data_IF_778871699460
#
_entry.id   IF_778871699460
#
_cell.length_a   1.000
_cell.length_b   1.000
_cell.length_c   1.000
_cell.angle_alpha   90.00
_cell.angle_beta   90.00
_cell.angle_gamma   90.00
#
_symmetry.space_group_name_H-M   'P 1'
#
loop_
_entity.id
_entity.type
_entity.pdbx_description
1 polymer ?
#
# COMPACT_ATOMS: atom_id res chain seq x y z
N UNK A 1 -3.91 -29.26 -6.80
CA UNK A 1 -4.37 -28.78 -5.73
C UNK A 1 -3.22 -27.60 -5.19
N UNK A 2 -4.47 -26.58 -4.82
CA UNK A 2 -3.86 -25.23 -3.84
C UNK A 2 -3.58 -26.24 -2.55
N UNK A 3 -2.39 -25.54 -1.62
CA UNK A 3 -2.15 -25.94 -0.11
C UNK A 3 -2.76 -24.84 0.35
N UNK A 4 -3.87 -24.91 0.65
CA UNK A 4 -4.86 -23.64 1.66
C UNK A 4 -4.75 -23.54 3.30
N UNK A 5 -3.93 -22.47 3.50
CA UNK A 5 -3.21 -22.49 4.61
C UNK A 5 -3.10 -20.61 4.91
N UNK A 6 -3.17 -20.26 6.47
CA UNK A 6 -3.50 -19.33 7.45
C UNK A 6 -1.76 -18.06 6.48
N UNK A 7 -2.25 -17.03 6.41
CA UNK A 7 -0.45 -16.34 5.81
C UNK A 7 -0.40 -15.37 7.49
N UNK A 8 0.55 -15.34 8.05
CA UNK A 8 1.06 -14.40 9.07
C UNK A 8 1.63 -13.65 8.38
N UNK A 9 0.77 -12.26 8.77
CA UNK A 9 1.09 -10.77 7.92
C UNK A 9 2.26 -10.50 9.21
N UNK A 10 2.80 -10.99 10.54
CA UNK A 10 3.45 -10.47 11.35
C UNK A 10 4.84 -11.27 10.40
N UNK A 11 4.79 -12.49 10.13
CA UNK A 11 6.11 -13.25 9.68
C UNK A 11 6.63 -12.35 8.67
N UNK A 12 5.05 -12.33 7.31
CA UNK A 12 5.78 -11.47 6.26
C UNK A 12 6.36 -10.32 6.25
N UNK A 13 6.06 -9.30 7.22
CA UNK A 13 7.04 -8.15 7.13
C UNK A 13 8.44 -8.62 7.84
N UNK A 14 8.58 -9.74 8.26
CA UNK A 14 10.01 -9.68 8.88
C UNK A 14 10.78 -10.63 7.96
N UNK A 15 10.30 -10.65 6.46
CA UNK A 15 11.43 -10.97 5.71
C UNK A 15 11.64 -9.99 4.36
N UNK A 16 11.23 -8.60 4.83
CA UNK A 16 12.04 -7.57 4.22
C UNK A 16 11.81 -6.49 5.20
N UNK A 17 12.65 -5.06 4.48
CA UNK A 17 12.96 -4.25 5.42
C UNK A 17 12.85 -3.01 4.86
N UNK A 18 12.60 -3.04 3.38
CA UNK A 18 12.84 -1.84 2.37
C UNK A 18 11.60 -1.44 2.62
N UNK A 19 11.57 0.35 2.56
CA UNK A 19 10.77 1.35 2.39
C UNK A 19 9.75 1.53 1.23
N UNK A 20 8.42 1.62 0.58
CA UNK A 20 8.19 1.69 -0.76
C UNK A 20 7.91 1.27 -1.23
N UNK A 21 8.28 -0.44 -1.04
CA UNK A 21 8.67 -1.60 -1.53
C UNK A 21 7.73 -2.79 -1.43
N UNK A 22 6.31 -2.38 -2.28
CA UNK A 22 4.94 -3.86 -2.02
C UNK A 22 5.67 -4.88 -2.23
N UNK A 23 5.24 -5.88 -1.03
CA UNK A 23 5.39 -7.19 -1.81
C UNK A 23 3.92 -7.98 -1.71
N UNK A 24 4.09 -9.01 -2.59
CA UNK A 24 2.87 -9.71 -2.62
C UNK A 24 2.68 -10.85 -2.13
N UNK A 25 1.50 -11.05 -1.07
CA UNK A 25 1.37 -12.46 -0.03
C UNK A 25 0.14 -13.05 -0.28
N UNK A 26 -0.63 -12.40 -1.48
CA UNK A 26 -1.75 -13.13 -1.71
C UNK A 26 -2.67 -12.64 -3.09
N UNK A 27 -3.10 -13.29 -3.67
CA UNK A 27 -3.86 -12.90 -4.92
C UNK A 27 -5.64 -14.17 -4.81
N UNK A 28 -6.83 -12.90 -4.92
CA UNK A 28 -7.99 -13.41 -5.23
C UNK A 28 -8.16 -13.11 -5.98
N UNK A 29 -9.35 -13.75 -7.27
CA UNK A 29 -9.97 -12.99 -7.95
C UNK A 29 -9.00 -11.90 -9.10
N UNK A 30 -9.39 -11.02 -9.57
CA UNK A 30 -8.56 -10.11 -10.44
C UNK A 30 -7.93 -8.62 -9.26
N UNK A 31 -7.67 -9.29 -7.77
CA UNK A 31 -7.12 -8.13 -6.91
C UNK A 31 -6.19 -8.64 -6.08
N UNK A 32 -5.08 -8.22 -5.69
CA UNK A 32 -3.89 -8.91 -4.80
C UNK A 32 -3.95 -8.33 -3.30
N UNK A 33 -3.47 -9.08 -2.54
CA UNK A 33 -3.19 -8.54 -0.83
C UNK A 33 -1.16 -7.99 -1.23
N UNK A 34 -1.09 -7.15 -0.87
CA UNK A 34 0.22 -6.13 -0.63
C UNK A 34 0.65 -5.95 0.51
N UNK A 35 2.01 -5.96 1.11
CA UNK A 35 2.42 -5.31 2.35
C UNK A 35 3.57 -4.54 1.65
N UNK A 36 3.58 -3.01 2.49
CA UNK A 36 4.63 -2.31 2.41
C UNK A 36 4.79 -1.62 3.46
N UNK A 37 6.06 -1.28 3.91
CA UNK A 37 6.62 -0.29 5.13
C UNK A 37 6.71 1.11 4.35
N UNK A 38 6.05 2.13 5.08
CA UNK A 38 6.29 3.60 4.36
C UNK A 38 6.57 4.04 5.44
N UNK A 39 7.69 4.94 5.29
CA UNK A 39 8.32 5.72 5.58
C UNK A 39 8.82 7.36 5.22
N UNK A 40 8.17 8.26 6.17
CA UNK A 40 8.30 10.13 5.64
C UNK A 40 7.31 9.78 4.25
N UNK A 41 7.86 10.30 3.13
CA UNK A 41 6.31 10.94 2.13
C UNK A 41 6.80 10.45 1.04
N UNK A 42 6.05 10.06 0.41
CA UNK A 42 5.85 9.37 -1.02
C UNK A 42 5.14 10.24 -2.25
N UNK A 43 5.22 10.11 -3.54
CA UNK A 43 4.84 10.67 -4.43
C UNK A 43 3.53 11.26 -4.75
N UNK A 44 3.21 11.86 -5.02
CA UNK A 44 1.74 12.55 -5.32
C UNK A 44 1.54 11.83 -6.45
N UNK A 45 0.29 11.12 -6.35
CA UNK A 45 -0.01 10.27 -7.75
C UNK A 45 -1.16 10.00 -7.36
N UNK A 46 -2.62 9.87 -8.67
CA UNK A 46 -3.64 9.10 -8.90
C UNK A 46 -3.66 7.93 -9.19
N UNK A 47 -4.69 6.72 -9.31
CA UNK A 47 -4.80 5.85 -10.26
C UNK A 47 -6.02 6.15 -11.16
N UNK A 48 -5.72 5.84 -12.65
CA UNK A 48 -7.12 6.04 -13.18
C UNK A 48 -7.79 5.37 -13.19
N UNK A 49 -7.76 4.02 -12.84
CA UNK A 49 -9.05 2.64 -13.28
C UNK A 49 -9.00 2.10 -11.68
N UNK A 50 -7.93 2.27 -10.57
CA UNK A 50 -7.83 1.44 -9.54
C UNK A 50 -8.47 1.63 -8.69
N UNK A 51 -9.45 1.95 -7.63
CA UNK A 51 -9.61 1.52 -6.27
C UNK A 51 -8.38 1.39 -5.54
N UNK A 52 -8.42 1.36 -4.25
CA UNK A 52 -7.22 0.96 -3.54
C UNK A 52 -7.82 0.88 -2.16
N UNK A 53 -7.44 0.48 -1.38
CA UNK A 53 -7.72 0.20 0.48
C UNK A 53 -6.34 -0.13 0.69
N UNK A 54 -6.06 0.78 1.72
CA UNK A 54 -4.82 0.55 2.87
C UNK A 54 -5.51 0.10 3.69
N UNK A 55 -4.77 -0.39 4.65
CA UNK A 55 -5.16 -0.56 6.46
C UNK A 55 -3.69 -0.32 6.97
N UNK A 56 -3.40 0.20 7.75
CA UNK A 56 -2.32 0.40 9.30
C UNK A 56 -2.59 -0.44 10.00
N UNK A 57 -1.65 -1.21 9.76
CA UNK A 57 -1.07 -2.30 10.43
C UNK A 57 -0.48 -2.78 11.52
N UNK A 58 0.56 -1.43 11.72
CA UNK A 58 1.44 -1.10 12.88
C UNK A 58 1.55 0.79 12.61
N UNK A 59 1.56 1.64 13.42
CA UNK A 59 1.72 2.51 13.59
C UNK A 59 1.14 3.26 12.70
N UNK A 60 0.66 4.99 12.37
CA UNK A 60 -0.10 5.50 12.27
C UNK A 60 0.08 6.32 10.49
N UNK A 61 -0.75 6.07 9.67
CA UNK A 61 -0.40 6.18 8.19
C UNK A 61 -1.40 7.65 8.03
N UNK A 62 -0.54 8.22 7.71
CA UNK A 62 -1.37 9.81 7.34
C UNK A 62 -1.34 10.17 5.47
N UNK A 63 -2.63 10.33 4.85
CA UNK A 63 -2.79 10.91 2.99
C UNK A 63 -3.32 11.83 2.93
N UNK A 64 -2.08 12.73 2.75
CA UNK A 64 -2.66 14.19 2.04
C UNK A 64 -3.48 13.95 0.77
N UNK A 65 -4.45 14.67 0.60
CA UNK A 65 -4.96 14.98 -0.11
C UNK A 65 -5.29 16.34 -0.87
N UNK A 66 -5.25 16.37 -2.65
CA UNK A 66 -5.46 17.84 -3.46
C UNK A 66 -6.84 18.55 -2.85
N UNK A 67 -7.58 17.87 -2.83
CA UNK A 67 -9.20 18.45 -2.32
C UNK A 67 -10.04 17.48 -1.23
N UNK A 68 -9.07 17.85 -0.34
CA UNK A 68 -9.65 17.81 1.15
C UNK A 68 -8.39 17.58 2.48
N UNK A 69 -8.77 18.06 3.44
CA UNK A 69 -7.64 18.01 4.94
C UNK A 69 -6.94 16.47 4.70
N UNK A 70 -5.91 16.25 5.46
CA UNK A 70 -5.40 15.05 5.38
C UNK A 70 -5.97 13.93 6.47
N UNK A 71 -5.83 12.89 6.18
CA UNK A 71 -6.98 11.70 6.94
C UNK A 71 -5.31 10.98 7.49
N UNK A 72 -5.79 11.15 8.66
CA UNK A 72 -5.35 10.32 9.64
C UNK A 72 -5.94 8.49 9.67
N UNK A 73 -4.82 7.45 9.69
CA UNK A 73 -5.16 6.24 9.70
C UNK A 73 -4.45 5.37 11.10
N UNK A 74 -5.33 5.17 11.72
CA UNK A 74 -4.92 4.74 13.11
C UNK A 74 -4.86 3.22 12.80
N UNK A 75 -3.76 2.01 13.80
CA UNK A 75 -3.49 0.75 14.08
C UNK A 75 -5.19 0.28 13.54
N UNK A 76 -5.18 -0.54 12.82
CA UNK A 76 -6.34 -1.17 12.72
C UNK A 76 -7.48 -0.94 11.30
N UNK A 77 -7.26 0.55 11.17
CA UNK A 77 -8.23 1.25 10.54
C UNK A 77 -8.04 1.03 9.09
N UNK A 78 -9.02 0.91 8.30
CA UNK A 78 -8.52 0.98 6.71
C UNK A 78 -9.04 2.66 6.34
N UNK A 79 -8.52 2.59 4.92
CA UNK A 79 -9.11 3.97 3.98
C UNK A 79 -9.57 3.12 2.76
N UNK A 80 -9.98 3.58 2.05
CA UNK A 80 -10.49 3.46 0.92
C UNK A 80 -10.58 4.50 -0.29
N UNK A 81 -9.37 4.61 -0.87
CA UNK A 81 -8.89 5.58 -1.86
C UNK A 81 -9.63 5.10 -3.41
N UNK A 82 -11.05 6.00 -3.61
CA UNK A 82 -11.39 5.47 -5.15
C UNK A 82 -10.29 6.42 -5.96
N UNK A 83 -10.35 5.12 -7.54
CA UNK A 83 -9.53 6.17 -8.31
C UNK A 83 -10.10 7.62 -8.62
N UNK A 84 -8.85 8.27 -9.50
CA UNK A 84 -8.83 9.61 -9.53
C UNK A 84 -8.30 10.19 -8.64
N UNK A 85 -7.91 10.39 -7.49
CA UNK A 85 -8.20 10.81 -6.51
C UNK A 85 -6.70 11.21 -6.25
N UNK A 86 -6.17 12.93 -6.52
CA UNK A 86 -4.79 12.58 -6.20
C UNK A 86 -4.49 12.84 -4.81
N UNK A 87 -3.49 11.85 -4.49
CA UNK A 87 -3.13 11.78 -2.43
C UNK A 87 -1.10 11.20 -2.80
N UNK A 88 -1.22 11.65 -1.79
CA UNK A 88 0.01 11.31 -1.00
C UNK A 88 0.03 10.96 0.36
N UNK A 89 0.79 9.55 0.48
CA UNK A 89 1.20 8.69 1.79
C UNK A 89 1.96 9.33 2.47
N UNK A 90 2.05 9.62 3.75
CA UNK A 90 3.17 9.83 4.11
C UNK A 90 2.78 9.33 6.19
N UNK A 91 4.54 8.93 6.46
CA UNK A 91 4.03 9.33 8.06
C UNK A 91 4.79 10.47 8.76
N UNK A 92 4.89 10.41 9.63
CA UNK A 92 5.11 11.48 10.80
C UNK A 92 6.64 10.97 11.25
N UNK A 93 7.79 10.42 10.39
CA UNK A 93 9.15 9.53 11.01
C UNK A 93 9.14 8.20 11.36
N UNK A 94 7.81 7.65 11.62
CA UNK A 94 7.79 6.48 12.20
C UNK A 94 7.79 5.12 11.33
N UNK A 95 8.15 4.37 10.69
CA UNK A 95 7.95 3.34 10.27
C UNK A 95 6.48 2.21 10.54
N UNK A 96 6.03 2.63 9.34
CA UNK A 96 4.02 2.51 9.25
C UNK A 96 4.40 1.01 8.29
N UNK A 97 3.26 -0.06 9.18
CA UNK A 97 3.34 -1.41 8.16
C UNK A 97 1.95 -1.09 7.83
N UNK A 98 1.33 -1.25 6.51
CA UNK A 98 0.33 -1.48 5.52
C UNK A 98 0.37 -2.42 4.56
N UNK A 99 -0.67 -3.07 4.61
CA UNK A 99 -1.79 -3.77 4.27
C UNK A 99 -2.19 -2.92 2.99
N UNK A 100 -2.24 -3.54 1.63
CA UNK A 100 -2.58 -2.85 0.78
C UNK A 100 -3.16 -3.79 -0.02
N UNK A 101 -4.66 -3.44 -0.45
CA UNK A 101 -5.60 -4.55 -1.27
C UNK A 101 -5.95 -3.67 -2.14
N UNK A 102 -5.53 -4.35 -3.89
CA UNK A 102 -5.66 -3.79 -4.74
C UNK A 102 -6.21 -4.62 -5.77
N UNK A 103 -6.36 -3.88 -7.52
CA UNK A 103 -6.31 -4.62 -8.51
C UNK A 103 -5.16 -5.11 -8.95
N UNK A 104 -4.38 -6.20 -9.41
CA UNK A 104 -3.48 -6.89 -9.77
C UNK A 104 -2.19 -6.10 -10.64
N UNK A 105 -2.78 -5.30 -11.06
CA UNK A 105 -2.15 -4.58 -12.34
C UNK A 105 -1.40 -3.15 -11.43
N UNK A 106 -1.82 -3.08 -10.52
CA UNK A 106 -1.88 -1.65 -10.06
C UNK A 106 -0.43 -1.45 -9.99
N UNK A 107 0.40 -0.06 -9.98
CA UNK A 107 1.48 0.58 -10.16
C UNK A 107 1.72 1.22 -8.73
N UNK A 108 2.48 0.85 -7.70
CA UNK A 108 2.68 1.76 -6.88
C UNK A 108 2.62 3.00 -6.78
N UNK A 109 3.09 3.56 -7.78
CA UNK A 109 3.14 5.37 -8.15
C UNK A 109 2.06 6.14 -8.98
N UNK A 110 1.14 5.00 -9.27
CA UNK A 110 -0.52 5.23 -9.74
C UNK A 110 0.08 5.82 -11.43
N UNK A 111 -0.44 6.79 -12.14
CA UNK A 111 0.03 7.39 -13.18
C UNK A 111 1.64 8.23 -13.32
N UNK A 112 2.43 8.10 -12.25
CA UNK A 112 3.34 9.55 -12.31
C UNK A 112 4.57 8.11 -12.36
N UNK A 113 5.63 8.46 -13.21
CA UNK A 113 6.59 7.80 -13.04
C UNK A 113 7.66 8.55 -12.59
N UNK A 114 8.48 8.05 -11.61
CA UNK A 114 9.48 8.27 -10.69
C UNK A 114 10.77 7.40 -10.86
N UNK A 115 11.61 7.75 -9.94
CA UNK A 115 12.77 6.66 -9.31
C UNK A 115 12.14 6.12 -8.63
N UNK A 116 11.19 6.01 -7.92
CA UNK A 116 10.52 5.21 -6.99
C UNK A 116 9.38 4.03 -7.20
N UNK A 117 9.18 4.14 -8.75
CA UNK A 117 8.37 3.28 -9.63
C UNK A 117 8.68 1.70 -9.53
N UNK A 118 7.74 1.14 -9.60
CA UNK A 118 8.75 -0.40 -9.63
C UNK A 118 7.18 -1.04 -10.61
N UNK A 119 7.90 -1.55 -11.71
CA UNK A 119 7.29 -2.53 -12.74
C UNK A 119 6.76 -4.00 -12.37
N UNK A 120 7.47 -4.40 -11.59
CA UNK A 120 7.02 -5.09 -10.83
C UNK A 120 7.29 -5.77 -9.48
N UNK A 121 6.84 -6.70 -8.67
CA UNK A 121 6.09 -6.69 -7.32
C UNK A 121 6.81 -8.28 -7.00
N UNK A 122 7.80 -8.39 -6.01
CA UNK A 122 7.75 -9.58 -5.51
C UNK A 122 6.87 -10.46 -4.81
N UNK A 123 6.64 -11.77 -4.47
CA UNK A 123 6.25 -12.20 -3.82
C UNK A 123 6.94 -12.86 -2.63
N UNK A 124 6.29 -12.94 -1.30
CA UNK A 124 7.04 -13.43 -0.31
C UNK A 124 6.40 -14.44 0.66
#
# INVERSE_FOLDING_TARGET
MADIKPINIHEKFSKFDKTWTPHIIGELNEQCVKLCEFKDEFVWHSHKDEDKLFMAFKSTLFVDFKDQETVEIKEGEIIIIPKRNRASPRTNGDLVFNLLFEPKETKHTGTVNSAKTLHSFEWI
#
